data_IF_140903681756
#
_entry.id   IF_140903681756
#
_cell.length_a   1.000
_cell.length_b   1.000
_cell.length_c   1.000
_cell.angle_alpha   90.00
_cell.angle_beta   90.00
_cell.angle_gamma   90.00
#
_symmetry.space_group_name_H-M   'P 1'
#
loop_
_entity.id
_entity.type
_entity.pdbx_description
1 polymer ?
#
# COMPACT_ATOMS: atom_id res chain seq x y z
N UNK A 1 13.32 -23.90 21.57
CA UNK A 1 12.91 -22.68 21.76
C UNK A 1 13.71 -21.94 20.85
N UNK A 2 12.82 -21.22 19.86
CA UNK A 2 13.26 -20.76 18.62
C UNK A 2 13.78 -19.30 19.49
N UNK A 3 14.64 -18.54 18.37
CA UNK A 3 15.47 -17.41 18.75
C UNK A 3 14.58 -16.31 18.62
N UNK A 4 13.29 -16.32 18.67
CA UNK A 4 12.46 -15.02 18.84
C UNK A 4 11.78 -15.28 20.53
N UNK A 5 12.04 -16.24 20.97
CA UNK A 5 11.26 -16.25 22.22
C UNK A 5 12.92 -16.20 23.45
N UNK A 6 13.57 -16.27 22.50
CA UNK A 6 14.82 -15.60 23.55
C UNK A 6 15.10 -14.65 23.16
N UNK A 7 15.38 -14.11 22.05
CA UNK A 7 14.78 -12.55 22.06
C UNK A 7 13.73 -11.59 23.14
N UNK A 8 12.62 -12.21 22.87
CA UNK A 8 11.58 -11.38 24.04
C UNK A 8 12.03 -11.56 25.21
N UNK A 9 12.06 -12.69 26.01
CA UNK A 9 12.60 -13.16 26.98
C UNK A 9 14.10 -12.13 27.75
N UNK A 10 14.71 -12.21 26.51
CA UNK A 10 16.70 -11.16 26.66
C UNK A 10 15.86 -9.58 26.94
N UNK A 11 15.21 -9.20 26.47
CA UNK A 11 14.07 -7.93 25.95
C UNK A 11 13.86 -7.40 27.38
N UNK A 12 13.27 -8.33 27.51
CA UNK A 12 12.37 -8.24 28.79
C UNK A 12 13.07 -8.35 30.20
N UNK A 13 13.93 -8.78 30.30
CA UNK A 13 15.13 -8.70 31.20
C UNK A 13 15.95 -7.78 30.99
N UNK A 14 16.17 -7.06 30.43
CA UNK A 14 17.16 -6.10 30.12
C UNK A 14 18.42 -6.44 29.43
N UNK A 15 18.71 -7.54 29.46
CA UNK A 15 20.07 -7.92 28.83
C UNK A 15 20.63 -7.20 27.40
N UNK A 16 21.60 -6.74 27.66
CA UNK A 16 22.19 -6.32 26.58
C UNK A 16 23.31 -7.47 25.79
N UNK A 17 23.49 -8.24 25.91
CA UNK A 17 24.26 -9.63 25.52
C UNK A 17 23.45 -11.00 25.42
N UNK A 18 22.93 -10.80 24.36
CA UNK A 18 22.19 -12.71 24.02
C UNK A 18 23.57 -13.50 23.81
N UNK A 19 23.80 -14.63 24.20
CA UNK A 19 24.59 -15.60 23.72
C UNK A 19 23.83 -16.69 22.62
N UNK A 20 24.33 -16.54 21.33
CA UNK A 20 23.96 -17.47 20.25
C UNK A 20 24.78 -18.75 20.31
N UNK A 21 24.32 -19.41 20.15
CA UNK A 21 24.58 -20.87 19.51
C UNK A 21 24.47 -20.83 17.69
N UNK A 22 25.66 -20.88 17.03
CA UNK A 22 25.08 -21.52 16.19
C UNK A 22 25.25 -22.75 15.81
N UNK A 23 24.16 -23.44 15.37
CA UNK A 23 24.43 -24.74 15.48
C UNK A 23 24.45 -25.08 13.87
N UNK A 24 25.59 -25.75 13.29
CA UNK A 24 26.01 -26.21 12.17
C UNK A 24 24.56 -27.19 11.47
N UNK A 25 24.20 -28.12 12.03
CA UNK A 25 23.72 -29.17 11.84
C UNK A 25 22.33 -29.56 11.56
N UNK A 26 21.64 -28.39 11.91
CA UNK A 26 20.03 -28.43 11.41
C UNK A 26 20.09 -27.08 9.84
N UNK A 27 19.69 -28.10 9.19
CA UNK A 27 19.38 -27.41 7.95
C UNK A 27 17.90 -26.73 8.30
N UNK A 28 17.78 -25.65 8.27
CA UNK A 28 16.22 -25.29 8.65
C UNK A 28 15.21 -25.51 7.55
N UNK A 29 14.45 -26.36 8.17
CA UNK A 29 13.14 -26.67 7.44
C UNK A 29 12.80 -25.42 6.64
N UNK A 30 12.78 -25.41 4.99
CA UNK A 30 12.37 -24.48 4.82
C UNK A 30 10.99 -24.58 4.66
N UNK A 31 10.81 -22.88 5.41
CA UNK A 31 8.90 -22.26 5.25
C UNK A 31 9.02 -21.25 4.13
N UNK A 32 8.99 -21.51 3.07
CA UNK A 32 8.16 -20.88 2.06
C UNK A 32 6.54 -20.35 2.32
N UNK A 33 6.57 -19.38 1.21
CA UNK A 33 5.45 -19.02 1.17
C UNK A 33 4.03 -20.29 1.71
N UNK A 34 4.22 -21.18 0.69
CA UNK A 34 3.55 -22.50 0.43
C UNK A 34 3.56 -23.15 1.65
N UNK A 35 4.82 -23.14 2.80
CA UNK A 35 4.43 -23.87 3.72
C UNK A 35 3.54 -22.91 5.02
N UNK A 36 3.14 -22.27 5.03
CA UNK A 36 2.27 -21.33 5.75
C UNK A 36 0.63 -21.41 5.30
N UNK A 37 0.11 -21.39 3.27
CA UNK A 37 -0.83 -21.57 2.77
C UNK A 37 -1.33 -22.87 3.44
N UNK A 38 -0.50 -23.80 3.41
CA UNK A 38 -0.85 -25.32 3.15
C UNK A 38 -1.20 -25.91 5.17
N UNK A 39 -0.86 -24.59 6.06
CA UNK A 39 -1.34 -24.88 6.88
C UNK A 39 -2.37 -23.84 7.40
N UNK A 40 -3.09 -23.84 6.58
CA UNK A 40 -4.43 -22.73 6.84
C UNK A 40 -4.15 -21.00 6.66
N UNK A 41 -2.95 -20.88 7.43
CA UNK A 41 -2.91 -19.15 7.56
C UNK A 41 -3.98 -18.79 6.64
N UNK A 42 -4.85 -17.70 7.06
CA UNK A 42 -5.53 -16.68 6.21
C UNK A 42 -4.91 -15.35 5.14
N UNK A 43 -5.64 -14.91 4.38
CA UNK A 43 -5.14 -13.78 3.31
C UNK A 43 -4.22 -12.84 3.87
N UNK A 44 -4.98 -12.51 5.43
CA UNK A 44 -4.55 -11.33 6.01
C UNK A 44 -2.56 -11.74 6.89
N UNK A 45 -3.11 -12.69 6.93
CA UNK A 45 -2.11 -13.63 7.84
C UNK A 45 -0.69 -13.33 6.69
N UNK A 46 -0.84 -14.14 5.65
CA UNK A 46 -0.22 -14.38 4.12
C UNK A 46 0.24 -13.10 3.81
N UNK A 47 -0.79 -11.69 3.39
CA UNK A 47 -0.06 -10.23 3.24
C UNK A 47 0.39 -9.83 4.30
N UNK A 48 0.65 -9.90 5.47
CA UNK A 48 1.28 -9.81 6.46
C UNK A 48 2.47 -10.16 6.87
N UNK A 49 2.97 -11.61 6.73
CA UNK A 49 4.10 -12.28 6.23
C UNK A 49 4.94 -11.58 5.57
N UNK A 50 4.27 -11.52 4.15
CA UNK A 50 4.92 -10.67 3.06
C UNK A 50 5.01 -9.41 3.40
N UNK A 51 4.42 -8.66 3.16
CA UNK A 51 4.78 -7.04 3.95
C UNK A 51 5.82 -6.93 5.17
N UNK A 52 6.01 -8.03 5.87
CA UNK A 52 6.90 -7.43 6.74
C UNK A 52 8.24 -8.69 6.69
N UNK A 53 8.42 -9.72 5.47
CA UNK A 53 8.89 -9.80 4.96
C UNK A 53 9.91 -8.81 4.71
N UNK A 54 9.02 -8.19 3.36
CA UNK A 54 9.80 -7.42 2.32
C UNK A 54 10.62 -5.70 3.51
N UNK A 55 9.74 -5.67 4.34
CA UNK A 55 10.40 -4.41 5.39
C UNK A 55 11.74 -5.15 5.62
N UNK A 56 11.94 -6.30 6.50
CA UNK A 56 13.07 -7.41 7.30
C UNK A 56 14.02 -7.59 6.10
N UNK A 57 13.46 -7.69 5.01
CA UNK A 57 14.52 -8.73 4.49
C UNK A 57 16.01 -7.67 4.16
N UNK A 58 16.82 -8.23 3.81
CA UNK A 58 18.41 -7.79 4.27
C UNK A 58 18.81 -7.35 2.76
N UNK A 59 18.63 -8.42 1.65
CA UNK A 59 18.91 -8.04 0.41
C UNK A 59 18.32 -7.30 -0.53
N UNK A 60 16.82 -6.63 0.11
CA UNK A 60 16.01 -5.96 -0.41
C UNK A 60 15.46 -6.45 -1.85
N UNK A 61 14.31 -7.27 -1.48
CA UNK A 61 13.58 -7.64 -2.74
C UNK A 61 13.35 -6.86 -4.21
N UNK A 62 12.67 -6.90 -4.46
CA UNK A 62 11.90 -6.24 -6.21
C UNK A 62 10.68 -6.88 -6.09
N UNK A 63 9.94 -5.80 -6.50
CA UNK A 63 8.71 -6.20 -6.91
C UNK A 63 8.41 -6.00 -8.48
N UNK A 64 8.05 -6.94 -9.42
CA UNK A 64 7.57 -7.08 -10.58
C UNK A 64 6.39 -7.10 -10.51
N UNK A 65 5.52 -6.05 -12.17
CA UNK A 65 4.63 -6.07 -12.40
C UNK A 65 4.35 -6.58 -13.88
N UNK A 66 4.14 -7.56 -14.24
CA UNK A 66 3.46 -8.10 -15.94
C UNK A 66 2.08 -7.39 -16.35
N UNK A 67 2.00 -6.83 -17.30
CA UNK A 67 1.21 -6.10 -17.82
C UNK A 67 0.38 -7.51 -18.53
N UNK A 68 -1.29 -6.88 -18.85
CA UNK A 68 -1.90 -7.72 -19.51
C UNK A 68 -1.67 -8.16 -20.80
N UNK A 69 -0.97 -7.07 -21.57
CA UNK A 69 -0.16 -7.17 -22.85
C UNK A 69 0.76 -8.13 -23.09
N UNK A 70 1.19 -9.01 -22.55
CA UNK A 70 1.74 -10.51 -22.28
C UNK A 70 0.88 -11.63 -21.93
N UNK A 71 -0.21 -11.23 -21.42
CA UNK A 71 -1.10 -12.07 -20.54
C UNK A 71 -1.12 -13.54 -21.21
N UNK A 72 -0.96 -13.59 -22.09
CA UNK A 72 -0.42 -15.43 -23.14
C UNK A 72 0.87 -15.71 -22.82
N UNK A 73 1.48 -15.10 -22.47
CA UNK A 73 2.71 -14.93 -22.22
C UNK A 73 3.35 -15.27 -20.82
N UNK A 74 2.34 -14.83 -19.73
CA UNK A 74 2.55 -14.77 -18.13
C UNK A 74 3.32 -16.05 -17.48
N UNK A 75 3.39 -17.66 -17.86
CA UNK A 75 3.89 -18.46 -17.27
C UNK A 75 5.06 -18.53 -17.99
N UNK A 76 5.37 -18.28 -19.22
CA UNK A 76 6.72 -18.20 -20.11
C UNK A 76 7.86 -17.18 -19.55
N UNK A 77 7.36 -16.02 -18.89
CA UNK A 77 7.95 -14.78 -18.08
C UNK A 77 8.40 -15.17 -17.06
N UNK A 78 7.66 -15.91 -16.05
CA UNK A 78 7.61 -16.13 -15.10
C UNK A 78 8.59 -17.13 -14.45
N UNK A 79 8.74 -18.09 -15.69
CA UNK A 79 9.89 -19.32 -15.87
C UNK A 79 11.41 -18.66 -16.30
N UNK A 80 10.85 -17.49 -17.16
CA UNK A 80 12.18 -17.17 -17.78
C UNK A 80 12.95 -16.16 -16.09
N UNK A 81 12.24 -15.52 -15.49
CA UNK A 81 12.55 -15.02 -13.98
C UNK A 81 13.05 -15.66 -13.45
N UNK A 82 12.26 -16.97 -13.25
CA UNK A 82 12.51 -17.93 -11.99
C UNK A 82 14.24 -19.08 -12.31
N UNK A 83 14.24 -18.72 -13.91
CA UNK A 83 15.61 -19.12 -14.04
C UNK A 83 16.71 -18.43 -13.75
N UNK A 84 16.79 -17.02 -12.75
CA UNK A 84 17.79 -16.31 -12.80
C UNK A 84 17.57 -15.58 -11.63
N UNK A 85 16.34 -15.28 -10.95
CA UNK A 85 15.95 -15.00 -9.40
C UNK A 85 15.37 -15.87 -8.82
N UNK A 86 14.69 -15.72 -7.64
CA UNK A 86 14.01 -16.72 -6.50
C UNK A 86 13.41 -15.92 -7.04
N UNK A 87 11.80 -16.29 -6.94
CA UNK A 87 10.33 -16.13 -6.79
C UNK A 87 10.24 -16.38 -5.60
N UNK A 88 9.54 -15.39 -5.08
CA UNK A 88 9.19 -15.61 -3.30
C UNK A 88 8.13 -15.45 -3.31
N UNK A 89 7.04 -15.19 -3.87
CA UNK A 89 5.73 -14.70 -4.05
C UNK A 89 5.12 -14.46 -5.38
N UNK A 90 4.33 -15.08 -5.81
CA UNK A 90 3.45 -14.41 -7.21
C UNK A 90 2.15 -14.54 -6.99
N UNK A 91 0.68 -13.13 -6.97
CA UNK A 91 0.03 -13.68 -7.49
C UNK A 91 -1.03 -12.80 -8.64
N UNK A 92 -2.04 -13.47 -8.82
CA UNK A 92 -2.71 -12.03 -9.96
C UNK A 92 -4.10 -11.00 -9.71
N UNK A 93 -3.56 -10.38 -9.90
CA UNK A 93 -4.77 -9.24 -9.58
C UNK A 93 -6.25 -8.76 -10.88
N UNK A 94 -7.10 -8.51 -10.47
CA UNK A 94 -7.96 -8.75 -11.42
C UNK A 94 -9.05 -7.26 -11.05
N UNK A 95 -9.12 -6.49 -11.95
CA UNK A 95 -9.95 -5.00 -11.81
C UNK A 95 -10.83 -4.82 -12.21
N UNK A 96 -11.82 -3.74 -12.27
CA UNK A 96 -12.22 -3.42 -13.24
C UNK A 96 -11.77 -2.02 -14.21
N UNK A 97 -12.19 -1.20 -15.29
CA UNK A 97 -11.41 -0.53 -16.18
C UNK A 97 -10.91 0.57 -15.84
N UNK A 98 -11.74 1.27 -14.30
CA UNK A 98 -11.34 2.68 -13.69
C UNK A 98 -10.39 2.09 -12.34
N UNK A 99 -10.40 0.42 -11.85
CA UNK A 99 -9.50 -0.02 -10.72
C UNK A 99 -8.04 0.31 -11.76
N UNK A 100 -8.14 -0.47 -12.65
CA UNK A 100 -6.68 -0.83 -13.30
C UNK A 100 -6.19 0.77 -13.59
N UNK A 101 -6.88 1.90 -14.38
CA UNK A 101 -6.25 2.95 -14.58
C UNK A 101 -5.73 3.90 -13.36
N UNK A 102 -6.72 3.40 -12.19
CA UNK A 102 -6.15 3.84 -10.91
C UNK A 102 -4.82 3.57 -10.61
N UNK A 103 -4.97 2.09 -10.29
CA UNK A 103 -4.34 1.05 -10.29
C UNK A 103 -2.74 1.90 -10.36
N UNK A 104 -2.66 1.68 -12.32
CA UNK A 104 -1.45 2.00 -12.80
C UNK A 104 -1.13 3.50 -12.00
N UNK A 105 -1.76 4.43 -11.94
CA UNK A 105 -1.44 5.78 -11.84
C UNK A 105 -0.84 5.47 -10.21
N UNK A 106 -1.40 4.67 -9.59
CA UNK A 106 -1.02 4.54 -8.10
C UNK A 106 0.73 4.30 -8.36
N UNK A 107 0.85 3.36 -9.15
CA UNK A 107 2.24 2.80 -9.61
C UNK A 107 3.34 4.11 -9.48
N UNK A 108 3.11 4.69 -10.54
CA UNK A 108 3.80 6.14 -11.29
C UNK A 108 3.43 6.84 -9.78
N UNK A 109 2.72 7.29 -9.14
CA UNK A 109 2.27 8.19 -7.87
C UNK A 109 3.41 8.48 -6.62
N UNK A 110 4.73 7.71 -6.95
CA UNK A 110 5.67 7.04 -6.61
C UNK A 110 6.73 8.49 -7.02
N UNK A 111 6.77 8.65 -8.21
CA UNK A 111 7.48 10.40 -8.58
C UNK A 111 6.75 11.09 -9.10
N UNK A 112 5.10 10.97 -9.55
CA UNK A 112 4.17 11.73 -9.37
C UNK A 112 2.52 11.79 -9.13
N UNK A 113 2.84 12.61 -7.78
CA UNK A 113 1.80 12.15 -6.75
C UNK A 113 0.17 12.50 -7.49
N UNK A 114 0.17 13.37 -8.49
CA UNK A 114 -1.13 14.22 -8.94
C UNK A 114 -1.26 14.05 -10.52
N UNK A 115 0.04 15.07 -11.05
CA UNK A 115 0.26 15.31 -11.70
C UNK A 115 0.83 14.45 -13.22
N UNK A 116 0.11 13.88 -13.79
CA UNK A 116 0.99 12.08 -14.55
C UNK A 116 0.96 13.09 -16.32
N UNK A 117 2.04 12.49 -16.32
CA UNK A 117 2.18 12.97 -17.75
C UNK A 117 1.72 12.18 -18.89
N UNK A 118 1.32 12.79 -20.17
CA UNK A 118 0.71 12.25 -21.46
C UNK A 118 1.02 10.69 -21.24
N UNK A 119 2.56 10.50 -21.41
CA UNK A 119 3.01 9.31 -21.69
C UNK A 119 2.22 7.93 -20.47
N UNK A 120 1.87 8.28 -19.10
CA UNK A 120 1.44 7.29 -18.28
C UNK A 120 -0.39 7.36 -18.17
N UNK A 121 -0.98 8.73 -18.63
CA UNK A 121 -2.40 8.35 -19.15
C UNK A 121 -2.52 7.71 -20.38
N UNK A 122 -2.04 7.69 -21.26
CA UNK A 122 -1.93 7.12 -22.41
C UNK A 122 -1.43 5.34 -22.55
N UNK A 123 -0.48 5.44 -21.14
CA UNK A 123 -0.54 3.80 -20.82
C UNK A 123 -1.40 2.81 -20.21
N UNK A 124 -2.05 4.19 -19.31
CA UNK A 124 -3.30 3.57 -18.64
C UNK A 124 -4.25 3.01 -19.39
N UNK A 125 -4.55 3.97 -20.10
CA UNK A 125 -5.92 3.63 -21.82
C UNK A 125 -5.33 2.10 -22.22
N UNK A 126 -4.39 2.22 -23.11
CA UNK A 126 -3.84 1.60 -23.41
C UNK A 126 -3.99 -0.13 -23.12
N UNK A 127 -3.55 -0.06 -21.54
CA UNK A 127 -3.32 -1.43 -20.98
C UNK A 127 -4.74 -1.87 -20.46
N UNK A 128 -5.93 -0.76 -20.16
CA UNK A 128 -7.10 -1.51 -19.72
C UNK A 128 -7.93 -1.66 -21.05
N UNK A 129 -7.57 -1.25 -22.47
CA UNK A 129 -7.74 -1.94 -23.64
C UNK A 129 -7.57 -2.96 -23.64
N UNK A 130 -6.45 -3.91 -23.41
CA UNK A 130 -5.87 -5.03 -23.40
C UNK A 130 -6.52 -6.04 -22.45
N UNK A 131 -7.32 -5.87 -21.14
CA UNK A 131 -7.85 -6.31 -20.16
C UNK A 131 -7.05 -5.68 -18.98
N UNK A 132 -7.70 -5.92 -17.62
CA UNK A 132 -8.28 -5.55 -16.40
C UNK A 132 -7.49 -6.67 -15.52
N UNK A 133 -6.69 -7.21 -16.11
CA UNK A 133 -5.18 -8.20 -15.06
C UNK A 133 -4.10 -8.31 -15.06
N UNK A 134 -3.27 -8.32 -13.57
CA UNK A 134 -2.14 -7.86 -13.48
C UNK A 134 -1.21 -9.09 -13.03
N UNK A 135 -0.01 -9.43 -13.34
CA UNK A 135 0.25 -10.69 -12.22
C UNK A 135 1.53 -9.85 -11.64
N UNK A 136 1.54 -9.68 -10.47
CA UNK A 136 2.64 -9.50 -9.36
C UNK A 136 3.69 -10.58 -8.94
N UNK A 137 4.93 -10.11 -9.14
CA UNK A 137 6.04 -11.24 -8.72
C UNK A 137 6.86 -10.29 -7.00
N UNK A 138 6.76 -11.19 -6.51
CA UNK A 138 8.01 -10.76 -5.42
C UNK A 138 9.45 -11.49 -5.66
N UNK A 139 10.41 -11.02 -5.93
CA UNK A 139 11.63 -11.45 -6.43
C UNK A 139 12.57 -10.99 -5.41
N UNK A 140 13.50 -12.71 -5.13
CA UNK A 140 14.64 -11.97 -4.20
C UNK A 140 16.10 -11.84 -4.56
N UNK A 141 16.32 -10.75 -3.99
CA UNK A 141 17.93 -10.36 -4.42
C UNK A 141 19.31 -10.80 -3.98
N UNK A 142 18.78 -11.76 -3.37
CA UNK A 142 19.91 -12.53 -2.88
C UNK A 142 21.49 -12.95 -3.99
N UNK A 143 20.61 -13.22 -5.37
CA UNK A 143 21.99 -13.23 -5.84
C UNK A 143 22.36 -12.26 -6.99
N UNK A 144 21.67 -10.89 -6.51
CA UNK A 144 21.91 -9.82 -6.97
C UNK A 144 21.99 -9.54 -8.66
N UNK A 145 20.74 -10.61 -9.17
CA UNK A 145 20.47 -10.44 -10.70
C UNK A 145 19.40 -9.51 -10.89
N UNK A 146 18.15 -8.79 -9.66
CA UNK A 146 16.87 -8.68 -10.09
C UNK A 146 17.33 -6.86 -11.01
N UNK A 147 17.94 -6.28 -10.52
CA UNK A 147 18.03 -5.41 -11.50
C UNK A 147 18.17 -5.60 -12.87
N UNK A 148 18.83 -6.34 -13.14
CA UNK A 148 18.66 -6.74 -14.71
C UNK A 148 17.53 -7.44 -15.34
N UNK A 149 16.61 -8.10 -14.42
CA UNK A 149 15.22 -8.60 -15.04
C UNK A 149 14.46 -7.77 -15.76
N UNK A 150 14.48 -6.13 -15.35
CA UNK A 150 13.47 -5.77 -16.22
C UNK A 150 13.64 -5.33 -17.92
N UNK A 151 15.04 -5.49 -18.13
CA UNK A 151 15.70 -5.02 -19.09
C UNK A 151 16.10 -6.52 -20.21
N UNK A 152 15.94 -7.46 -19.16
CA UNK A 152 16.26 -8.86 -19.44
C UNK A 152 14.63 -9.25 -20.46
N UNK A 153 13.61 -9.05 -19.62
CA UNK A 153 12.54 -9.19 -19.82
C UNK A 153 11.91 -8.43 -21.44
N UNK A 154 12.24 -6.94 -21.01
CA UNK A 154 11.66 -6.32 -22.08
C UNK A 154 12.62 -6.39 -23.74
N UNK A 155 13.86 -6.48 -23.42
CA UNK A 155 14.44 -7.00 -24.78
C UNK A 155 13.82 -8.41 -25.27
N UNK A 156 14.17 -9.66 -24.46
CA UNK A 156 13.37 -11.10 -25.33
C UNK A 156 11.95 -10.91 -25.49
N UNK A 157 11.38 -10.08 -25.06
CA UNK A 157 9.79 -10.21 -25.19
C UNK A 157 9.32 -8.39 -26.14
N UNK A 158 10.16 -8.19 -26.65
CA UNK A 158 10.04 -6.67 -27.13
C UNK A 158 9.26 -7.11 -28.62
N UNK A 159 8.97 -8.16 -28.95
CA UNK A 159 8.50 -8.61 -30.39
C UNK A 159 6.74 -8.79 -29.97
N UNK A 160 6.98 -8.98 -28.87
CA UNK A 160 5.15 -9.51 -28.36
C UNK A 160 4.31 -8.23 -28.55
N UNK A 161 4.75 -6.74 -28.12
CA UNK A 161 3.51 -5.75 -28.53
C UNK A 161 4.52 -4.72 -29.11
N UNK A 162 4.00 -4.11 -30.05
CA UNK A 162 4.57 -3.01 -31.21
C UNK A 162 4.38 -2.22 -30.58
N UNK A 163 4.07 -1.28 -29.74
CA UNK A 163 3.98 -0.51 -29.19
C UNK A 163 5.64 0.10 -27.90
N UNK A 164 5.95 -0.78 -27.14
CA UNK A 164 6.72 -0.31 -26.13
C UNK A 164 7.08 -1.40 -25.34
N UNK A 165 8.29 -1.60 -25.21
CA UNK A 165 8.45 -2.36 -24.03
C UNK A 165 8.01 -2.26 -22.54
N UNK A 166 8.16 -0.93 -22.50
CA UNK A 166 7.26 -0.72 -21.26
C UNK A 166 5.90 -1.04 -20.63
N UNK A 167 4.95 -1.73 -21.60
CA UNK A 167 4.05 -2.59 -21.62
C UNK A 167 4.00 -4.19 -21.31
N UNK A 168 5.80 -3.96 -21.12
CA UNK A 168 5.84 -6.05 -20.76
C UNK A 168 5.47 -5.73 -19.37
N UNK A 169 6.53 -5.45 -18.63
CA UNK A 169 6.92 -5.34 -17.24
C UNK A 169 7.24 -4.01 -16.55
N UNK A 170 6.96 -3.95 -15.16
CA UNK A 170 7.46 -3.20 -14.51
C UNK A 170 8.03 -3.46 -13.48
N UNK A 171 9.26 -2.74 -13.20
CA UNK A 171 9.82 -3.61 -11.59
C UNK A 171 10.26 -2.07 -10.82
N UNK A 172 10.31 -2.49 -9.67
CA UNK A 172 10.73 -1.16 -9.11
C UNK A 172 12.51 -1.11 -8.88
N UNK A 173 12.61 0.32 -9.23
CA UNK A 173 13.92 0.38 -9.73
C UNK A 173 14.80 1.08 -8.47
N UNK A 174 13.90 1.31 -7.31
CA UNK A 174 14.67 1.95 -5.84
C UNK A 174 14.02 1.19 -4.90
N UNK A 175 14.80 1.67 -3.45
CA UNK A 175 14.28 0.82 -2.26
C UNK A 175 13.01 1.38 -1.85
N UNK A 176 12.99 3.40 -2.41
CA UNK A 176 12.08 4.02 -1.35
C UNK A 176 10.59 3.50 -2.58
N UNK A 177 11.03 2.74 -4.31
CA UNK A 177 9.70 2.78 -5.04
C UNK A 177 9.28 1.50 -4.59
N UNK A 178 10.05 0.20 -4.31
CA UNK A 178 9.66 -0.96 -3.89
C UNK A 178 8.90 -0.81 -2.18
N UNK A 179 9.11 0.19 -1.50
CA UNK A 179 8.38 0.17 -0.18
C UNK A 179 6.83 0.80 -0.56
N UNK A 180 6.77 1.50 -1.70
CA UNK A 180 5.51 2.44 -1.99
C UNK A 180 4.70 1.15 -2.50
N UNK A 181 5.44 0.20 -3.58
CA UNK A 181 4.96 -0.87 -4.39
C UNK A 181 4.02 -1.95 -3.14
N UNK A 182 5.02 -2.22 -2.11
CA UNK A 182 4.99 -3.09 -0.93
C UNK A 182 3.92 -2.56 -0.19
N UNK A 183 3.47 -1.05 0.31
CA UNK A 183 2.29 -0.74 0.50
C UNK A 183 0.96 -0.77 -0.19
N UNK A 184 1.26 -0.64 -1.21
CA UNK A 184 0.20 -0.71 -2.08
C UNK A 184 -0.39 -2.26 -2.56
N UNK A 185 0.80 -3.17 -2.70
CA UNK A 185 0.32 -4.66 -3.18
C UNK A 185 0.46 -5.81 -1.86
N UNK A 186 0.99 -5.64 -0.90
CA UNK A 186 0.52 -6.65 0.21
C UNK A 186 0.47 -5.98 0.95
N UNK A 187 -0.09 -4.54 1.61
CA UNK A 187 -0.69 -4.38 2.65
C UNK A 187 -2.22 -4.89 2.44
N UNK A 188 -2.98 -5.94 3.48
CA UNK A 188 -3.97 -6.32 3.48
C UNK A 188 -5.28 -5.33 2.98
N UNK A 189 -5.52 -4.43 3.42
CA UNK A 189 -6.62 -3.65 3.58
C UNK A 189 -6.93 -2.74 2.33
N UNK A 190 -5.04 -2.56 1.88
CA UNK A 190 -5.27 -1.92 0.36
C UNK A 190 -5.25 -2.85 -0.44
N UNK A 191 -4.77 -4.00 -0.57
CA UNK A 191 -5.36 -4.95 -1.60
C UNK A 191 -7.04 -5.30 -2.11
N UNK A 192 -7.71 -5.12 -0.69
CA UNK A 192 -8.86 -5.19 -1.09
C UNK A 192 -9.34 -3.82 -1.41
N UNK A 193 -8.94 -2.48 -1.02
CA UNK A 193 -9.41 -1.37 -1.35
C UNK A 193 -8.82 -1.31 -3.01
N UNK A 194 -7.89 -1.68 -3.50
CA UNK A 194 -7.31 -1.46 -5.00
C UNK A 194 -8.50 -2.72 -5.90
N UNK A 195 -8.64 -3.85 -5.16
CA UNK A 195 -9.53 -4.77 -6.41
C UNK A 195 -11.04 -4.16 -6.32
N UNK A 196 -11.49 -3.42 -5.02
CA UNK A 196 -12.85 -3.04 -5.13
C UNK A 196 -12.80 -1.52 -5.41
N UNK A 197 -12.35 -1.02 -6.16
CA UNK A 197 -12.15 0.58 -6.72
C UNK A 197 -12.78 0.70 -8.19
N UNK A 198 -13.93 1.03 -8.18
CA UNK A 198 -15.01 1.35 -9.15
C UNK A 198 -14.99 2.73 -9.22
N UNK A 199 -13.96 4.17 -8.85
CA UNK A 199 -14.35 4.93 -9.35
C UNK A 199 -12.67 5.73 -9.08
N UNK A 200 -12.49 6.50 -10.12
CA UNK A 200 -11.56 7.26 -9.98
C UNK A 200 -10.89 8.05 -8.94
N UNK A 201 -10.12 8.54 -8.66
CA UNK A 201 -9.67 9.91 -7.57
C UNK A 201 -9.69 10.66 -8.12
N UNK A 202 -11.05 11.85 -7.55
CA UNK A 202 -10.70 13.26 -7.73
C UNK A 202 -9.58 14.04 -7.95
N UNK A 203 -10.10 14.99 -8.77
CA UNK A 203 -8.73 16.02 -9.69
C UNK A 203 -9.03 16.88 -8.33
N UNK A 204 -9.77 16.80 -6.95
CA UNK A 204 -9.40 17.94 -5.85
C UNK A 204 -8.36 16.82 -4.82
N UNK A 205 -8.94 15.91 -4.62
CA UNK A 205 -8.03 14.62 -3.82
C UNK A 205 -6.98 14.38 -4.10
N UNK A 206 -7.01 14.41 -5.65
CA UNK A 206 -5.22 14.49 -6.08
C UNK A 206 -4.71 15.89 -5.96
N UNK A 207 -5.20 16.45 -6.04
CA UNK A 207 -4.09 18.60 -5.31
C UNK A 207 -4.06 17.83 -4.55
N UNK A 208 -4.80 18.14 -3.07
CA UNK A 208 -4.66 18.07 -1.53
C UNK A 208 -3.58 16.96 -1.36
N UNK A 209 -3.48 15.90 -2.41
CA UNK A 209 -2.38 14.95 -1.90
C UNK A 209 -0.97 15.68 -1.97
N UNK A 210 -0.95 15.97 -3.19
CA UNK A 210 0.17 16.85 -3.79
C UNK A 210 0.56 17.73 -2.52
N UNK A 211 -0.75 18.90 -2.26
CA UNK A 211 -0.53 20.33 -1.20
C UNK A 211 -0.10 19.56 -0.17
N UNK A 212 -0.39 18.71 0.15
CA UNK A 212 0.03 18.18 1.56
C UNK A 212 1.08 17.35 1.81
N UNK A 213 1.99 16.76 0.49
CA UNK A 213 3.12 16.32 0.22
C UNK A 213 4.17 17.34 0.59
N UNK A 214 3.67 18.81 0.29
CA UNK A 214 4.36 19.90 -0.05
C UNK A 214 4.49 20.91 1.11
N UNK A 215 3.38 20.38 2.16
CA UNK A 215 3.58 20.88 3.44
C UNK A 215 4.20 20.20 4.69
N UNK A 216 3.96 18.99 4.40
CA UNK A 216 5.16 17.68 5.19
C UNK A 216 6.61 18.40 5.02
N UNK A 217 7.35 18.33 3.38
CA UNK A 217 8.39 18.66 3.56
C UNK A 217 8.73 19.70 3.62
N UNK A 218 7.99 20.86 3.69
CA UNK A 218 8.23 22.22 3.76
C UNK A 218 8.63 22.48 5.75
N UNK A 219 7.21 21.34 6.42
CA UNK A 219 7.48 21.64 7.86
C UNK A 219 8.45 19.95 8.37
N UNK A 220 8.93 19.86 7.31
CA UNK A 220 9.95 18.41 7.64
C UNK A 220 9.65 17.35 8.47
N UNK A 221 8.23 16.69 7.76
CA UNK A 221 7.64 15.80 8.60
C UNK A 221 7.12 14.79 7.54
N UNK A 222 7.31 13.78 8.07
CA UNK A 222 7.38 12.10 7.47
C UNK A 222 6.04 12.24 6.90
N UNK A 223 5.66 11.72 5.77
CA UNK A 223 4.36 11.31 5.56
C UNK A 223 3.64 10.03 6.23
N UNK A 224 4.44 8.86 6.44
CA UNK A 224 4.59 8.11 7.31
C UNK A 224 3.58 8.13 8.22
N UNK A 225 4.14 9.30 9.22
CA UNK A 225 3.35 9.84 10.26
C UNK A 225 2.34 10.94 10.34
N UNK A 226 1.30 10.94 9.18
CA UNK A 226 0.02 11.28 8.86
C UNK A 226 -0.98 10.34 8.38
N UNK A 227 -1.63 10.60 8.55
CA UNK A 227 -3.07 9.67 8.10
C UNK A 227 -4.19 10.60 7.39
N UNK A 228 -4.51 10.59 6.35
CA UNK A 228 -6.00 11.36 5.97
C UNK A 228 -7.58 10.68 6.74
N UNK A 229 -8.14 11.33 7.20
CA UNK A 229 -9.32 10.87 7.80
C UNK A 229 -10.62 11.93 7.04
N UNK A 230 -11.84 11.37 7.76
CA UNK A 230 -13.18 12.45 7.08
C UNK A 230 -13.55 12.36 5.69
N UNK A 231 -14.19 13.10 5.36
CA UNK A 231 -14.97 13.38 3.74
C UNK A 231 -13.82 12.75 3.04
N UNK A 232 -12.78 12.76 2.49
CA UNK A 232 -11.69 12.70 1.87
C UNK A 232 -11.77 11.33 1.93
N UNK A 233 -11.90 10.22 3.05
CA UNK A 233 -11.80 8.71 2.92
C UNK A 233 -13.12 8.76 2.05
N UNK A 234 -14.46 9.02 2.50
CA UNK A 234 -15.50 9.14 1.88
C UNK A 234 -15.80 8.88 0.29
N UNK A 235 -14.56 10.14 -0.10
CA UNK A 235 -14.54 10.86 -1.72
C UNK A 235 -13.70 9.53 -2.54
N UNK A 236 -12.40 9.02 -1.64
CA UNK A 236 -11.49 7.77 -2.51
C UNK A 236 -12.27 6.63 -2.53
N UNK A 237 -13.73 6.47 -1.77
CA UNK A 237 -14.77 5.48 -1.69
C UNK A 237 -15.76 5.72 -3.07
N UNK A 238 -15.61 6.83 -3.92
CA UNK A 238 -17.03 7.07 -4.84
C UNK A 238 -18.26 7.47 -3.88
N UNK A 239 -18.20 7.62 -2.45
CA UNK A 239 -19.44 7.65 -2.17
C UNK A 239 -20.00 9.50 -1.92
N UNK A 240 -19.23 10.14 -1.80
CA UNK A 240 -19.27 11.58 -1.66
C UNK A 240 -18.54 12.26 -2.32
N UNK A 241 -18.42 13.79 -2.50
CA UNK A 241 -17.67 14.71 -2.51
C UNK A 241 -16.87 15.17 -1.36
N UNK A 242 -15.31 15.42 -0.97
CA UNK A 242 -15.21 16.03 -0.20
C UNK A 242 -15.07 17.38 -0.13
N UNK A 243 -15.00 18.08 0.34
CA UNK A 243 -14.53 19.81 0.25
C UNK A 243 -12.99 20.64 0.86
N UNK A 244 -12.57 19.46 1.88
CA UNK A 244 -11.28 19.51 2.07
C UNK A 244 -10.43 18.26 2.49
N UNK A 245 -9.13 18.27 2.83
CA UNK A 245 -8.32 17.06 3.29
C UNK A 245 -8.15 17.15 4.28
N UNK A 246 -8.95 16.73 5.11
CA UNK A 246 -8.73 16.25 6.64
C UNK A 246 -7.49 15.46 7.37
N UNK A 247 -6.40 15.82 8.31
CA UNK A 247 -5.73 14.86 8.60
C UNK A 247 -5.16 14.58 9.92
N UNK A 248 -4.85 13.14 10.65
CA UNK A 248 -4.61 13.04 11.76
C UNK A 248 -3.18 13.09 11.65
N UNK A 249 -2.10 13.40 13.03
CA UNK A 249 -0.61 13.47 13.13
C UNK A 249 -0.57 12.49 14.33
N UNK A 250 0.35 11.81 14.23
CA UNK A 250 0.64 11.26 15.64
C UNK A 250 1.13 12.65 16.73
N UNK A 251 0.75 11.62 17.91
CA UNK A 251 1.15 12.52 19.22
C UNK A 251 2.63 13.05 18.97
N UNK A 252 3.45 12.39 18.80
CA UNK A 252 4.95 13.33 19.04
C UNK A 252 4.93 14.81 17.98
N UNK A 253 4.46 14.62 16.43
CA UNK A 253 4.50 16.06 15.79
C UNK A 253 3.32 16.38 16.20
N UNK A 254 2.22 16.19 16.82
CA UNK A 254 1.34 16.93 17.46
C UNK A 254 1.83 18.15 18.56
N UNK A 255 2.41 17.52 19.73
CA UNK A 255 3.29 18.02 20.51
C UNK A 255 4.22 18.88 20.13
N UNK A 256 4.76 18.44 19.05
CA UNK A 256 6.47 19.26 19.00
C UNK A 256 5.77 20.64 17.80
N UNK A 257 4.49 20.56 17.13
CA UNK A 257 4.09 21.18 15.49
C UNK A 257 3.15 22.16 16.02
N UNK A 258 2.25 21.29 17.11
CA UNK A 258 0.83 21.85 16.25
C UNK A 258 -0.16 21.90 18.04
N UNK A 259 -1.18 22.52 18.07
CA UNK A 259 -2.13 22.48 19.25
C UNK A 259 -3.06 21.19 19.28
N UNK A 260 -3.62 21.13 20.41
CA UNK A 260 -4.28 20.05 20.70
C UNK A 260 -6.07 20.42 19.61
N UNK A 261 -5.81 21.25 19.09
CA UNK A 261 -7.30 22.09 18.45
C UNK A 261 -6.97 21.53 17.09
N UNK A 262 -8.25 21.12 16.22
CA UNK A 262 -7.74 21.38 14.51
C UNK A 262 -7.40 22.53 14.05
N UNK A 263 -6.60 22.45 13.50
CA UNK A 263 -5.14 23.69 12.86
C UNK A 263 -5.18 23.57 10.88
N UNK A 264 -6.01 24.62 10.44
CA UNK A 264 -5.71 24.69 8.60
C UNK A 264 -3.98 24.96 8.68
N UNK A 265 -3.73 23.98 8.04
CA UNK A 265 -1.83 24.34 7.45
C UNK A 265 -1.88 24.01 6.16
N UNK A 266 -3.10 24.20 5.26
CA UNK A 266 -2.57 24.61 3.59
C UNK A 266 -4.01 25.24 3.09
N UNK A 267 -4.38 25.51 1.36
CA UNK A 267 -5.53 25.69 1.08
C UNK A 267 -7.00 24.80 1.51
N UNK A 268 -6.47 23.64 1.48
CA UNK A 268 -7.64 22.78 1.74
C UNK A 268 -7.12 21.64 2.50
N UNK A 269 -6.25 21.40 3.45
CA UNK A 269 -5.87 21.03 4.13
C UNK A 269 -5.89 21.01 6.03
N UNK A 270 -6.31 20.48 6.22
CA UNK A 270 -6.74 20.89 8.12
C UNK A 270 -6.25 19.82 8.74
N UNK A 271 -5.10 19.87 9.68
CA UNK A 271 -5.02 19.04 11.06
C UNK A 271 -6.24 18.93 11.63
N UNK A 272 -6.73 17.73 12.14
CA UNK A 272 -8.12 17.09 12.84
C UNK A 272 -7.61 17.69 14.61
N UNK A 273 -8.33 18.13 15.52
CA UNK A 273 -8.32 17.54 16.51
C UNK A 273 -8.32 16.69 17.18
N UNK A 274 -6.77 16.28 18.37
CA UNK A 274 -6.31 15.58 18.73
C UNK A 274 -7.42 14.40 19.20
N UNK A 275 -7.13 13.05 19.29
CA UNK A 275 -8.05 11.77 19.70
C UNK A 275 -8.86 11.56 18.39
N UNK A 276 -8.80 11.79 17.00
CA UNK A 276 -9.79 12.12 16.28
C UNK A 276 -10.22 10.83 16.07
N UNK A 277 -9.96 9.63 16.07
CA UNK A 277 -10.97 8.43 16.82
C UNK A 277 -11.61 8.23 17.88
N UNK A 278 -12.69 8.25 17.70
CA UNK A 278 -13.81 8.01 18.96
C UNK A 278 -14.77 7.19 18.47
N UNK A 279 -15.05 5.95 19.59
CA UNK A 279 -16.42 5.23 19.11
C UNK A 279 -16.47 5.37 20.88
N UNK A 280 -18.00 4.43 21.02
CA UNK A 280 -18.95 3.97 21.81
C UNK A 280 -18.07 2.95 22.49
N UNK A 281 -17.72 2.97 23.78
CA UNK A 281 -16.98 2.33 24.47
C UNK A 281 -15.46 2.20 24.77
N UNK A 282 -14.20 3.22 23.89
CA UNK A 282 -13.37 3.12 23.57
C UNK A 282 -12.72 3.78 22.90
N UNK A 283 -11.45 4.27 23.41
CA UNK A 283 -11.03 5.44 22.10
C UNK A 283 -9.64 4.70 21.15
N UNK A 284 -9.24 5.21 20.40
CA UNK A 284 -8.17 4.75 19.62
C UNK A 284 -7.00 6.08 19.47
N UNK A 285 -6.15 5.73 19.94
CA UNK A 285 -4.67 7.63 19.85
C UNK A 285 -4.70 7.24 18.26
N UNK A 286 -4.21 8.79 18.02
CA UNK A 286 -4.03 8.99 16.67
C UNK A 286 -2.28 8.35 15.75
N UNK A 287 -1.89 7.82 17.04
CA UNK A 287 -0.57 6.63 16.85
C UNK A 287 -1.39 5.66 16.59
N UNK A 288 -2.36 4.69 17.01
CA UNK A 288 -2.59 3.44 16.81
C UNK A 288 -3.52 3.37 15.48
N UNK A 289 -4.40 4.71 15.17
CA UNK A 289 -5.08 4.91 13.85
C UNK A 289 -3.68 5.23 12.27
N UNK A 290 -2.34 5.49 12.87
CA UNK A 290 -1.50 6.47 11.91
C UNK A 290 -0.41 4.62 11.84
N UNK A 291 -0.81 3.90 12.48
CA UNK A 291 0.48 2.78 13.11
C UNK A 291 -0.14 1.39 12.65
N UNK A 292 -1.72 1.06 13.32
CA UNK A 292 -2.06 -0.15 13.04
C UNK A 292 -2.07 -0.13 11.45
N UNK A 293 -2.11 -0.89 10.92
CA UNK A 293 -2.35 -1.34 9.18
C UNK A 293 -3.60 -1.80 9.11
N UNK A 294 -4.60 -2.27 10.04
CA UNK A 294 -5.81 -2.33 9.96
C UNK A 294 -6.98 -1.25 9.55
N UNK A 295 -6.52 -0.60 10.27
CA UNK A 295 -6.86 0.95 10.40
C UNK A 295 -6.64 2.40 9.21
N UNK A 296 -5.98 1.50 7.90
CA UNK A 296 -5.73 2.18 7.14
C UNK A 296 -5.58 1.94 5.21
N UNK A 297 -5.74 2.69 4.47
CA UNK A 297 -5.47 2.28 3.13
C UNK A 297 -4.49 3.24 2.40
N UNK A 298 -3.38 2.40 1.89
CA UNK A 298 -2.88 3.63 0.65
C UNK A 298 -3.85 4.26 -0.32
N UNK A 299 -2.98 5.66 -0.75
CA UNK A 299 -4.04 6.14 -2.12
C UNK A 299 -2.20 7.26 -2.38
N UNK A 300 -1.97 6.98 -3.79
CA UNK A 300 -1.14 8.15 -3.80
C UNK A 300 0.45 8.00 -3.13
N UNK A 301 0.28 6.75 -2.43
CA UNK A 301 1.46 6.55 -1.24
C UNK A 301 1.31 7.32 0.16
N UNK A 302 -0.28 8.06 -0.05
CA UNK A 302 -0.49 8.72 1.14
C UNK A 302 -1.54 7.65 2.33
N UNK A 303 -1.36 7.38 3.59
CA UNK A 303 -2.90 6.66 4.37
C UNK A 303 -3.82 7.45 3.94
N UNK A 304 -5.15 6.61 4.32
CA UNK A 304 -6.11 7.38 4.61
C UNK A 304 -6.83 6.04 4.78
N UNK A 305 -7.68 7.09 6.48
CA UNK A 305 -8.33 6.36 7.32
C UNK A 305 -8.99 4.56 6.99
N UNK A 306 -9.53 3.75 6.98
CA UNK A 306 -10.15 3.33 6.46
C UNK A 306 -11.61 3.40 6.47
N UNK A 307 -12.25 2.84 5.84
CA UNK A 307 -14.08 3.34 5.73
C UNK A 307 -14.61 2.54 6.86
N UNK A 308 -14.23 2.01 7.44
CA UNK A 308 -14.99 1.51 9.02
C UNK A 308 -14.20 2.76 10.09
N UNK A 309 -13.27 2.83 9.88
CA UNK A 309 -12.70 4.40 11.28
C UNK A 309 -13.54 5.30 11.08
N UNK A 310 -13.69 5.91 9.52
CA UNK A 310 -15.06 6.70 9.38
C UNK A 310 -16.03 6.56 10.03
N UNK A 311 -16.42 5.33 9.34
CA UNK A 311 -18.10 4.48 9.96
C UNK A 311 -18.05 5.29 11.46
N UNK A 312 -17.18 4.42 12.34
CA UNK A 312 -17.46 4.06 13.80
C UNK A 312 -17.33 5.60 14.32
N UNK A 313 -16.31 6.93 13.76
CA UNK A 313 -16.06 7.81 14.37
C UNK A 313 -17.32 8.91 14.02
N UNK A 314 -18.58 8.66 13.06
CA UNK A 314 -19.54 8.85 12.65
C UNK A 314 -20.39 8.61 13.63
N UNK A 315 -21.11 7.33 13.63
CA UNK A 315 -21.37 6.65 14.88
C UNK A 315 -21.60 7.47 15.86
N UNK A 316 -20.20 7.77 16.61
CA UNK A 316 -19.96 8.63 17.89
C UNK A 316 -20.40 9.87 17.64
N UNK A 317 -20.78 10.58 16.35
CA UNK A 317 -21.14 12.51 16.34
C UNK A 317 -22.40 12.41 16.12
N UNK A 318 -22.65 11.46 15.53
CA UNK A 318 -24.48 11.57 14.84
C UNK A 318 -25.12 13.24 14.59
N UNK A 319 -23.75 13.81 14.36
CA UNK A 319 -24.17 15.17 13.19
C UNK A 319 -25.13 14.73 12.39
N UNK A 320 -25.94 16.39 11.95
CA UNK A 320 -27.09 16.05 10.58
C UNK A 320 -26.18 15.02 9.70
N UNK A 321 -25.08 15.76 9.62
CA UNK A 321 -24.38 15.39 7.96
C UNK A 321 -23.63 13.92 8.08
N UNK A 322 -23.20 13.70 9.39
CA UNK A 322 -22.78 12.29 9.70
C UNK A 322 -23.91 11.15 9.30
N UNK A 323 -25.09 11.59 9.83
CA UNK A 323 -26.39 10.46 9.43
C UNK A 323 -26.40 9.77 7.85
N UNK A 324 -26.10 11.06 7.01
CA UNK A 324 -26.23 10.93 5.58
C UNK A 324 -24.78 10.24 5.22
N UNK A 325 -23.93 11.00 5.95
CA UNK A 325 -22.87 9.58 5.49
C UNK A 325 -22.49 8.42 6.41
N UNK A 326 -23.57 8.02 6.68
CA UNK A 326 -23.78 6.95 7.45
C UNK A 326 -24.28 5.67 6.48
N UNK A 327 -25.46 6.60 5.90
CA UNK A 327 -26.26 5.77 4.92
C UNK A 327 -25.39 5.55 3.94
N UNK A 328 -24.80 6.22 2.98
CA UNK A 328 -23.85 6.30 2.31
C UNK A 328 -22.72 5.10 2.73
N UNK A 329 -22.72 5.06 3.46
CA UNK A 329 -21.71 3.67 4.05
C UNK A 329 -22.17 2.77 4.22
N UNK A 330 -23.50 2.54 4.31
CA UNK A 330 -24.27 1.31 4.84
C UNK A 330 -24.85 0.72 3.17
N UNK A 331 -25.32 1.45 2.35
CA UNK A 331 -25.08 1.20 1.00
C UNK A 331 -23.92 0.84 0.12
N UNK A 332 -23.05 0.94 0.87
CA UNK A 332 -21.97 0.58 0.15
C UNK A 332 -21.43 -0.57 0.66
N UNK A 333 -21.71 -1.38 1.70
CA UNK A 333 -21.39 -2.89 2.24
C UNK A 333 -22.41 -3.56 1.81
N UNK A 334 -23.91 -3.23 1.54
CA UNK A 334 -24.89 -3.35 0.98
C UNK A 334 -24.77 -3.86 -1.09
N UNK A 335 -23.84 -3.42 -1.35
CA UNK A 335 -23.76 -3.36 -2.86
C UNK A 335 -22.38 -4.41 -3.28
N UNK A 336 -21.51 -4.49 -1.53
CA UNK A 336 -20.26 -5.43 -2.14
C UNK A 336 -20.84 -6.89 -1.61
#
# INVERSE_FOLDING_TARGET
MNGAHRISAAMALGLKKIPVVLSKEERGVDRDINWFINRGFNSHEIHELIYNWVLSSFCKPYIAILWQTVYDHWEQIVSDISGKVDIVFSKTMSFDSVGLQEFIKDVYSFEQPADFSVKITNKAEVLVNCGCAVKVLLLDNKNGFCGVVKNYIREKYCHLFAYDPLFIIHVSDTVDEMYHMNSMLFHYENSIFLQNRSVALTDDIARWIKELKLILEKLSLSSSDVCAVGGAVLNIYGLKKADDLDVAVTKKIRKEKFSDSAECIGDNVDIVAKDYFRTIGYSVSDDSLIYDRSMFVYVRGLKFADIDVVRKRKMFSLRDKDLKDLALIGDYYVKK
#
